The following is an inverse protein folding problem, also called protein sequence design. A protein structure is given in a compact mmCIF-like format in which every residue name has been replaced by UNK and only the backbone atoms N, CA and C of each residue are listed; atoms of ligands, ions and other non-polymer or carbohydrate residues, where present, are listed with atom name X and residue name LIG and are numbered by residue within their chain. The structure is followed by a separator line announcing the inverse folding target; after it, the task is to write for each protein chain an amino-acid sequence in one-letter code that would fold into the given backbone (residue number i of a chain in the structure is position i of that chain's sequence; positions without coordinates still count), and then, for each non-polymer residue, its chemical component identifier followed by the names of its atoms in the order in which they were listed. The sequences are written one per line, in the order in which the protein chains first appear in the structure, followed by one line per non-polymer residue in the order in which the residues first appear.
data_IF_826584476272
#
_entry.id   IF_826584476272
#
_cell.length_a   1.000
_cell.length_b   1.000
_cell.length_c   1.000
_cell.angle_alpha   90.00
_cell.angle_beta   90.00
_cell.angle_gamma   90.00
#
_symmetry.space_group_name_H-M   'P 1'
#
loop_
_entity.id
_entity.type
_entity.pdbx_description
1 polymer ?
#
# COMPACT_ATOMS: atom_id res chain seq x y z
N UNK A 1 -20.61 10.29 -25.80
CA UNK A 1 -21.60 9.36 -25.26
C UNK A 1 -21.83 9.35 -24.00
N UNK A 2 -22.73 10.16 -23.40
CA UNK A 2 -22.63 10.12 -21.99
C UNK A 2 -24.16 10.26 -21.64
N UNK A 3 -24.79 9.21 -20.93
CA UNK A 3 -26.32 9.67 -20.39
C UNK A 3 -26.95 8.34 -21.69
N UNK A 4 -26.93 7.31 -22.15
CA UNK A 4 -27.51 6.36 -22.79
C UNK A 4 -27.43 5.20 -22.02
N UNK A 5 -28.55 4.28 -22.20
CA UNK A 5 -28.52 3.12 -21.70
C UNK A 5 -27.98 2.06 -23.21
N UNK A 6 -26.60 0.91 -22.17
CA UNK A 6 -26.33 0.59 -23.41
C UNK A 6 -26.36 -0.32 -23.76
N UNK A 7 -27.93 -0.88 -23.59
CA UNK A 7 -28.67 -1.83 -23.71
C UNK A 7 -29.79 -1.60 -24.94
N UNK A 8 -30.58 -0.57 -24.44
CA UNK A 8 -31.56 0.14 -25.30
C UNK A 8 -31.55 1.36 -26.08
N UNK A 9 -29.96 2.02 -26.01
CA UNK A 9 -30.29 3.22 -26.27
C UNK A 9 -30.89 4.37 -26.32
N UNK A 10 -31.62 4.41 -25.41
CA UNK A 10 -32.49 5.48 -24.70
C UNK A 10 -31.72 6.44 -23.59
N UNK A 11 -31.89 7.83 -23.29
CA UNK A 11 -31.77 8.58 -22.46
C UNK A 11 -31.39 7.86 -21.27
N UNK A 12 -29.79 7.98 -20.06
CA UNK A 12 -30.59 7.18 -18.84
C UNK A 12 -30.73 8.61 -17.99
N UNK A 13 -31.58 8.80 -17.55
CA UNK A 13 -32.21 10.24 -16.31
C UNK A 13 -31.35 9.28 -14.86
N UNK A 14 -31.99 10.34 -13.65
CA UNK A 14 -31.35 9.92 -12.79
C UNK A 14 -32.15 9.01 -11.94
N UNK A 15 -31.94 7.90 -11.87
CA UNK A 15 -32.55 6.27 -11.43
C UNK A 15 -31.85 5.84 -9.64
N UNK A 16 -32.27 6.20 -8.32
CA UNK A 16 -31.29 5.15 -7.12
C UNK A 16 -32.38 4.48 -6.97
N UNK A 17 -32.02 3.22 -6.95
CA UNK A 17 -32.71 2.33 -6.48
C UNK A 17 -32.15 1.48 -5.20
N UNK A 18 -33.22 1.52 -4.20
CA UNK A 18 -32.31 1.50 -2.65
C UNK A 18 -33.02 -0.40 -2.31
N UNK A 19 -33.78 -0.76 -3.50
CA UNK A 19 -33.61 -2.27 -3.20
C UNK A 19 -32.25 -3.12 -3.48
N UNK A 20 -32.06 -2.47 -5.28
CA UNK A 20 -30.26 -3.04 -4.65
C UNK A 20 -29.26 -2.43 -3.85
N UNK A 21 -29.73 -0.76 -3.57
CA UNK A 21 -28.65 -0.57 -2.38
C UNK A 21 -28.83 -1.82 -1.31
N UNK A 22 -29.28 -2.57 -0.60
CA UNK A 22 -29.99 -3.08 0.29
C UNK A 22 -29.56 -4.25 0.14
N UNK A 23 -29.43 -4.86 -0.93
CA UNK A 23 -28.71 -6.19 -1.76
C UNK A 23 -26.94 -6.10 -1.32
N UNK A 24 -26.81 -4.69 -2.15
CA UNK A 24 -25.19 -4.94 -1.73
C UNK A 24 -24.67 -4.22 -0.28
N UNK A 25 -25.71 -3.72 0.86
CA UNK A 25 -25.39 -3.90 1.47
C UNK A 25 -25.23 -5.25 2.45
N UNK A 26 -26.14 -6.76 2.40
CA UNK A 26 -26.01 -7.79 2.18
C UNK A 26 -25.30 -8.34 1.55
N UNK A 27 -24.80 -8.27 0.69
CA UNK A 27 -23.49 -9.16 -0.14
C UNK A 27 -22.29 -8.70 0.69
N UNK A 28 -21.86 -9.78 0.86
CA UNK A 28 -19.88 -10.33 1.47
C UNK A 28 -19.23 -10.58 0.18
N UNK A 29 -17.95 -9.66 0.37
CA UNK A 29 -16.92 -9.51 -0.69
C UNK A 29 -15.71 -10.38 0.18
N UNK A 30 -15.05 -10.75 -0.66
CA UNK A 30 -13.32 -11.13 0.29
C UNK A 30 -12.47 -9.96 -0.32
N UNK A 31 -11.63 -9.94 0.66
CA UNK A 31 -10.54 -8.93 -0.36
C UNK A 31 -9.86 -9.43 -1.11
N UNK A 32 -9.28 -8.51 -2.21
CA UNK A 32 -8.48 -9.01 -2.92
C UNK A 32 -6.89 -9.30 -2.92
N UNK A 33 -6.65 -8.67 -1.59
CA UNK A 33 -4.84 -9.05 -0.96
C UNK A 33 -5.12 -10.19 -0.83
N UNK A 34 -6.35 -11.33 -0.95
CA UNK A 34 -5.95 -12.80 -0.04
C UNK A 34 -4.82 -13.31 -0.59
N UNK A 35 -4.43 -13.25 -1.70
CA UNK A 35 -2.79 -13.67 -1.75
C UNK A 35 -1.69 -13.27 -1.12
N UNK A 36 -2.05 -12.23 -0.60
CA UNK A 36 -0.89 -11.51 0.72
C UNK A 36 -1.21 -11.51 1.30
N UNK A 37 -2.38 -12.61 1.87
CA UNK A 37 -3.04 -13.17 3.77
C UNK A 37 -3.82 -12.14 4.08
N UNK A 38 -4.66 -11.37 3.46
CA UNK A 38 -5.88 -10.92 3.84
C UNK A 38 -7.17 -12.00 4.21
N UNK A 39 -7.39 -12.33 5.44
CA UNK A 39 -8.74 -13.27 5.20
C UNK A 39 -9.89 -12.87 5.18
N UNK A 40 -10.13 -11.33 5.20
CA UNK A 40 -10.95 -10.75 5.42
C UNK A 40 -12.12 -10.42 4.73
N UNK A 41 -13.80 -10.15 5.10
CA UNK A 41 -14.56 -10.56 4.34
C UNK A 41 -15.44 -9.28 5.45
N UNK A 42 -16.07 -8.83 3.81
CA UNK A 42 -16.87 -7.39 4.50
C UNK A 42 -18.38 -6.94 3.25
N UNK A 43 -18.78 -6.60 4.07
CA UNK A 43 -20.24 -5.67 3.23
C UNK A 43 -19.56 -5.13 1.85
N UNK A 44 -19.66 -5.14 0.56
CA UNK A 44 -19.68 -5.17 -0.57
C UNK A 44 -19.51 -3.05 -0.52
N UNK A 45 -20.16 -2.47 0.51
CA UNK A 45 -20.30 -0.83 0.46
C UNK A 45 -18.93 -0.88 1.26
N UNK A 46 -18.14 -1.75 2.26
CA UNK A 46 -17.36 -1.07 2.95
C UNK A 46 -15.90 -1.84 2.36
N UNK A 47 -15.81 -1.68 0.69
CA UNK A 47 -15.07 -2.58 -0.02
C UNK A 47 -13.81 -1.32 -0.59
N UNK A 48 -14.07 -0.61 -0.72
CA UNK A 48 -13.72 1.00 -0.70
C UNK A 48 -12.70 1.24 0.34
N UNK A 49 -13.39 1.09 1.60
CA UNK A 49 -12.95 1.21 2.40
C UNK A 49 -11.55 0.43 3.17
N UNK A 50 -11.84 -0.65 3.00
CA UNK A 50 -11.23 -1.39 3.13
C UNK A 50 -9.83 -1.26 2.36
N UNK A 51 -10.35 -1.19 0.87
CA UNK A 51 -9.26 -0.92 0.60
C UNK A 51 -7.88 -0.52 0.76
N UNK A 52 -8.45 0.81 0.99
CA UNK A 52 -7.45 2.10 1.69
C UNK A 52 -6.50 1.65 2.61
N UNK A 53 -7.03 0.82 3.82
CA UNK A 53 -6.71 0.19 4.99
C UNK A 53 -5.82 -0.96 5.18
N UNK A 54 -6.06 -1.67 3.86
CA UNK A 54 -5.97 -3.40 4.28
C UNK A 54 -4.33 -3.14 4.77
N UNK A 55 -3.97 -3.79 6.33
CA UNK A 55 -2.53 -3.86 6.03
C UNK A 55 -1.52 -4.95 5.19
N UNK A 56 -2.64 -6.10 4.13
CA UNK A 56 -1.57 -6.68 3.26
C UNK A 56 -2.19 -6.48 2.05
N UNK A 57 -2.10 -4.89 1.58
CA UNK A 57 -2.00 -4.05 0.61
C UNK A 57 -0.54 -4.42 0.04
N UNK A 58 -0.38 -4.86 -1.44
CA UNK A 58 0.92 -5.16 -1.49
C UNK A 58 2.08 -3.67 -1.42
N UNK A 59 3.30 -4.20 -0.90
CA UNK A 59 4.29 -3.00 -0.85
C UNK A 59 5.10 -2.89 -1.91
N UNK A 60 5.60 -1.63 -2.67
CA UNK A 60 6.46 -1.48 -3.78
C UNK A 60 7.98 -1.36 -3.08
N UNK A 61 8.89 -1.95 -4.14
CA UNK A 61 10.16 -1.23 -3.33
C UNK A 61 10.56 -0.13 -3.57
N UNK A 62 11.05 0.40 -2.59
CA UNK A 62 11.36 2.21 -2.49
C UNK A 62 12.50 2.71 -3.35
N UNK A 63 12.92 1.75 -3.75
CA UNK A 63 14.61 1.99 -4.10
C UNK A 63 13.70 2.38 -5.86
N UNK A 64 14.05 3.48 -6.66
CA UNK A 64 13.78 4.05 -7.87
C UNK A 64 13.47 3.33 -9.23
N UNK A 65 14.99 2.68 -9.03
CA UNK A 65 15.23 1.68 -10.37
C UNK A 65 14.84 0.06 -9.95
N UNK A 66 13.67 0.04 -9.28
CA UNK A 66 13.25 -1.26 -8.97
C UNK A 66 11.78 -1.25 -8.74
N UNK A 67 11.15 -2.34 -9.75
CA UNK A 67 9.48 -2.47 -9.86
C UNK A 67 9.03 -3.54 -9.47
N UNK A 68 9.95 -4.30 -8.00
CA UNK A 68 9.20 -4.89 -7.34
C UNK A 68 8.06 -4.61 -6.56
N UNK A 69 7.30 -5.37 -6.83
CA UNK A 69 5.60 -5.18 -6.16
C UNK A 69 5.25 -6.56 -5.40
N UNK A 70 5.23 -6.47 -4.01
CA UNK A 70 4.48 -7.83 -2.77
C UNK A 70 4.08 -7.88 -1.90
N UNK A 71 3.67 -8.95 -1.07
CA UNK A 71 3.67 -8.45 0.46
C UNK A 71 4.74 -7.83 1.32
N UNK A 72 4.15 -7.85 2.18
CA UNK A 72 5.42 -6.63 2.98
C UNK A 72 6.57 -8.20 3.59
N UNK A 73 6.48 -9.24 3.40
CA UNK A 73 7.31 -10.41 3.52
C UNK A 73 8.23 -10.61 2.49
N UNK A 74 7.74 -10.97 1.32
CA UNK A 74 7.99 -10.98 0.00
C UNK A 74 8.87 -9.51 -0.03
N UNK A 75 8.68 -8.24 0.02
CA UNK A 75 9.54 -7.08 0.20
C UNK A 75 10.93 -7.06 0.65
N UNK A 76 10.88 -7.74 1.98
CA UNK A 76 11.29 -7.82 3.11
C UNK A 76 12.71 -9.05 2.56
N UNK A 77 12.43 -9.82 1.53
CA UNK A 77 13.29 -11.03 1.41
C UNK A 77 13.64 -10.54 0.15
N UNK A 78 12.57 -9.89 -0.71
CA UNK A 78 13.41 -8.90 -2.26
C UNK A 78 14.46 -8.07 -1.84
N UNK A 79 14.26 -7.45 -0.80
CA UNK A 79 15.76 -6.11 -0.29
C UNK A 79 16.58 -6.85 0.15
N UNK A 80 16.85 -8.18 1.00
CA UNK A 80 17.48 -8.74 1.63
C UNK A 80 18.74 -9.56 0.44
N UNK A 81 17.88 -10.02 -0.54
CA UNK A 81 19.11 -10.69 -1.89
C UNK A 81 19.21 -9.43 -2.49
N UNK A 82 18.55 -8.75 -3.37
CA UNK A 82 18.60 -8.33 -4.58
C UNK A 82 19.38 -6.50 -4.36
N UNK A 83 18.47 -6.26 -2.80
CA UNK A 83 19.57 -4.86 -2.48
C UNK A 83 19.70 -4.32 -1.25
N UNK A 84 20.88 -6.03 -1.02
CA UNK A 84 21.69 -6.18 0.23
C UNK A 84 22.64 -5.27 0.84
N UNK A 85 22.78 -4.38 0.57
CA UNK A 85 23.38 -3.19 0.36
C UNK A 85 23.07 -1.89 0.37
N UNK A 86 21.99 -1.75 0.18
CA UNK A 86 21.14 -0.51 -0.27
C UNK A 86 20.63 -0.23 1.00
N UNK A 87 20.42 -0.50 2.45
CA UNK A 87 19.76 -0.90 3.46
C UNK A 87 20.61 -0.45 4.56
N UNK A 88 20.69 0.67 5.83
CA UNK A 88 21.26 0.72 7.10
C UNK A 88 21.00 -0.47 8.09
N UNK A 89 21.96 -1.64 8.30
CA UNK A 89 21.27 -2.62 9.11
C UNK A 89 21.18 -2.15 10.90
N UNK A 90 20.46 -2.38 11.39
CA UNK A 90 20.36 -2.18 12.68
C UNK A 90 19.66 -3.24 13.33
N UNK A 91 19.65 -3.43 14.70
CA UNK A 91 19.04 -4.26 15.79
C UNK A 91 18.10 -3.39 16.50
N UNK A 92 16.95 -4.18 17.10
CA UNK A 92 16.16 -3.29 18.09
C UNK A 92 16.76 -3.18 19.56
N UNK A 93 16.25 -2.65 20.47
CA UNK A 93 16.60 -2.13 21.83
C UNK A 93 18.46 -1.80 21.50
N UNK A 94 19.11 -1.35 20.26
CA UNK A 94 20.50 -1.06 20.60
C UNK A 94 20.45 0.28 19.86
N UNK A 95 21.62 0.90 20.20
CA UNK A 95 22.06 2.40 20.02
C UNK A 95 22.80 2.08 18.73
N UNK A 96 22.41 2.60 17.48
CA UNK A 96 23.02 2.26 16.18
C UNK A 96 22.87 4.18 15.62
N UNK A 97 24.02 4.68 15.36
CA UNK A 97 24.08 6.04 14.77
C UNK A 97 23.51 5.32 13.15
N UNK A 98 23.25 6.43 13.18
CA UNK A 98 22.34 6.59 11.63
C UNK A 98 23.49 8.08 11.05
N UNK A 99 23.57 8.35 9.95
CA UNK A 99 24.32 9.11 9.13
C UNK A 99 23.30 9.16 8.08
N UNK A 100 23.14 10.81 7.32
CA UNK A 100 22.34 11.19 6.77
C UNK A 100 22.12 12.25 5.81
N UNK A 101 22.72 12.01 4.82
CA UNK A 101 23.36 13.57 3.63
C UNK A 101 22.26 14.61 3.82
N UNK A 102 22.39 15.77 3.89
CA UNK A 102 21.86 16.97 4.10
C UNK A 102 20.71 16.79 2.38
N UNK A 103 21.56 16.48 1.52
CA UNK A 103 21.23 16.56 0.15
C UNK A 103 20.37 14.77 -0.39
N UNK A 104 20.36 13.86 0.61
CA UNK A 104 19.49 12.52 0.51
C UNK A 104 17.94 13.11 1.08
N UNK A 105 17.15 12.15 0.50
CA UNK A 105 15.67 12.28 0.20
C UNK A 105 14.66 11.10 1.52
N UNK A 106 15.49 10.37 1.33
CA UNK A 106 15.59 9.46 2.50
C UNK A 106 17.36 8.12 3.10
N UNK A 107 16.59 7.47 4.01
CA UNK A 107 17.61 6.37 4.10
C UNK A 107 16.87 5.22 4.47
N UNK A 108 17.01 3.88 3.75
CA UNK A 108 16.37 2.56 3.99
C UNK A 108 16.80 1.82 5.41
N UNK A 109 16.48 1.65 6.49
CA UNK A 109 16.92 0.70 7.37
C UNK A 109 16.51 -0.54 7.29
N UNK A 110 16.99 -1.46 7.67
CA UNK A 110 17.05 -3.14 7.62
C UNK A 110 17.09 -3.58 8.94
N UNK A 111 16.09 -4.00 10.08
CA UNK A 111 16.39 -5.05 10.92
C UNK A 111 17.20 -6.52 10.70
N UNK A 112 17.84 -6.83 11.57
CA UNK A 112 18.63 -7.64 11.31
C UNK A 112 18.51 -9.13 11.48
N UNK A 113 16.97 -8.92 12.60
CA UNK A 113 16.44 -10.35 13.49
C UNK A 113 14.91 -10.80 12.34
N UNK A 114 14.30 -10.06 12.29
CA UNK A 114 12.85 -9.98 11.55
C UNK A 114 12.75 -9.16 9.61
N UNK A 115 13.73 -8.85 9.49
CA UNK A 115 14.72 -8.00 8.19
C UNK A 115 13.09 -6.96 8.19
N UNK A 116 12.59 -6.59 9.13
CA UNK A 116 11.70 -5.77 9.15
C UNK A 116 12.37 -4.11 8.60
N UNK A 117 11.67 -3.43 7.26
CA UNK A 117 12.14 -2.00 6.78
C UNK A 117 11.55 -1.15 7.00
N UNK A 118 12.72 -0.32 7.30
CA UNK A 118 12.05 1.37 7.69
C UNK A 118 12.47 2.66 6.49
N UNK A 119 11.78 3.16 6.48
CA UNK A 119 12.21 4.74 5.51
C UNK A 119 12.49 5.67 6.42
N UNK A 120 13.19 5.88 7.05
CA UNK A 120 13.55 7.88 7.15
C UNK A 120 13.83 8.82 6.24
N UNK A 121 12.71 9.53 5.90
CA UNK A 121 12.61 10.78 5.06
C UNK A 121 13.31 12.02 5.97
N UNK A 122 14.32 12.76 4.65
CA UNK A 122 14.64 13.94 5.18
C UNK A 122 14.19 14.78 4.72
N UNK A 123 13.40 15.70 5.40
CA UNK A 123 12.73 16.77 4.84
C UNK A 123 13.40 18.09 5.44
N UNK A 124 14.00 18.85 4.31
CA UNK A 124 14.64 19.61 4.14
C UNK A 124 13.64 21.32 4.35
N UNK A 125 13.49 21.95 5.13
CA UNK A 125 12.45 23.22 5.11
C UNK A 125 13.59 24.47 5.25
N UNK A 126 13.82 25.32 4.20
CA UNK A 126 14.50 26.69 3.88
C UNK A 126 13.51 27.25 4.76
N UNK A 127 13.34 27.83 5.99
CA UNK A 127 12.90 28.82 6.59
C UNK A 127 13.70 30.16 6.32
N UNK A 128 12.96 30.84 5.70
CA UNK A 128 13.34 31.71 4.37
C UNK A 128 13.48 32.88 5.12
N UNK A 129 14.70 33.80 4.77
CA UNK A 129 15.06 35.25 5.42
C UNK A 129 14.21 36.29 5.12
#
# INVERSE_FOLDING_TARGET
MRNRCPSCMTPIGYSRCRAIEKVLESVKVTCQNTKYGCKEAFSYSMKQKHGKACLFAPCSCPLPDCNFEGSSEELSAHFGNVHKYSATRFLYDRLAPITLGVSEKFLILREETDGSLFILHNKVENLGM
#
